data_IF_114177509279
#
_entry.id   IF_114177509279
#
_cell.length_a   1.000
_cell.length_b   1.000
_cell.length_c   1.000
_cell.angle_alpha   90.00
_cell.angle_beta   90.00
_cell.angle_gamma   90.00
#
_symmetry.space_group_name_H-M   'P 1'
#
loop_
_entity.id
_entity.type
_entity.pdbx_description
1 polymer ?
#
# COMPACT_ATOMS: atom_id res chain seq x y z
N UNK A 1 9.07 23.38 -7.76
CA UNK A 1 8.41 22.49 -6.30
C UNK A 1 8.32 21.36 -6.84
N UNK A 2 8.05 19.94 -6.28
CA UNK A 2 7.83 19.22 -6.59
C UNK A 2 6.50 18.86 -6.54
N UNK A 3 5.35 18.46 -6.87
CA UNK A 3 3.98 17.76 -6.96
C UNK A 3 4.40 16.80 -5.87
N UNK A 4 4.97 15.65 -5.58
CA UNK A 4 4.53 14.74 -4.44
C UNK A 4 5.82 14.95 -3.49
N UNK A 5 5.67 15.06 -1.90
CA UNK A 5 6.39 14.87 -0.80
C UNK A 5 6.56 13.62 -0.41
N UNK A 6 7.54 13.15 -0.42
CA UNK A 6 7.73 11.32 0.10
C UNK A 6 7.55 12.17 1.90
N UNK A 7 7.14 11.85 2.66
CA UNK A 7 7.39 11.46 4.23
C UNK A 7 7.50 10.16 4.78
N UNK A 8 8.89 10.07 5.03
CA UNK A 8 8.75 8.98 5.59
C UNK A 8 8.17 9.14 7.19
N UNK A 9 6.77 8.65 7.58
CA UNK A 9 6.17 9.04 9.03
C UNK A 9 6.87 7.75 9.57
N UNK A 10 6.88 8.16 10.95
CA UNK A 10 7.25 7.05 12.31
C UNK A 10 6.99 5.59 12.26
N UNK A 11 6.15 5.10 11.50
CA UNK A 11 5.64 3.87 10.93
C UNK A 11 6.79 3.47 9.88
N UNK A 12 6.76 2.16 10.07
CA UNK A 12 7.34 1.95 8.66
C UNK A 12 6.82 1.49 7.71
N UNK A 13 7.24 2.77 6.49
CA UNK A 13 5.98 3.14 5.85
C UNK A 13 6.35 3.96 4.99
N UNK A 14 5.96 4.31 3.45
CA UNK A 14 6.10 5.98 2.80
C UNK A 14 4.43 6.44 2.91
N UNK A 15 4.52 7.41 2.49
CA UNK A 15 3.46 8.72 1.66
C UNK A 15 4.16 9.35 0.77
N UNK A 16 2.96 9.73 0.23
CA UNK A 16 2.94 10.64 -0.65
C UNK A 16 1.20 11.55 -0.78
N UNK A 17 2.02 12.15 -0.40
CA UNK A 17 0.77 14.41 -1.09
C UNK A 17 0.70 14.43 -2.61
N UNK A 18 -0.14 14.54 -3.17
CA UNK A 18 -0.46 14.83 -4.69
C UNK A 18 -1.35 16.26 -4.28
N UNK A 19 -0.54 17.23 -5.21
CA UNK A 19 -1.40 18.39 -4.95
C UNK A 19 -0.91 19.14 -6.38
N UNK A 20 -1.31 19.89 -7.04
CA UNK A 20 -1.25 21.00 -8.39
C UNK A 20 0.34 21.57 -8.36
N UNK A 21 1.21 21.16 -8.60
CA UNK A 21 2.42 22.30 -9.21
C UNK A 21 1.64 23.78 -9.42
N UNK A 22 2.77 24.96 -9.38
CA UNK A 22 2.98 26.11 -9.79
C UNK A 22 2.73 25.90 -11.16
N UNK A 23 3.35 25.18 -12.10
CA UNK A 23 2.86 25.02 -13.41
C UNK A 23 1.60 25.04 -13.76
N UNK A 24 0.69 23.91 -13.59
CA UNK A 24 -0.54 23.63 -13.02
C UNK A 24 -1.86 24.35 -12.58
N UNK A 25 -1.26 25.17 -11.89
CA UNK A 25 -2.04 26.19 -11.29
C UNK A 25 -2.76 27.20 -12.04
N UNK A 26 -1.50 27.88 -13.17
CA UNK A 26 -2.13 28.70 -14.02
C UNK A 26 -3.90 28.10 -14.83
N UNK A 27 -3.77 27.19 -15.97
CA UNK A 27 -5.03 26.68 -16.13
C UNK A 27 -5.83 26.69 -15.18
N UNK A 28 -5.59 26.25 -14.36
CA UNK A 28 -6.63 25.82 -13.09
C UNK A 28 -7.42 27.27 -12.47
N UNK A 29 -6.23 27.95 -12.55
CA UNK A 29 -6.31 30.04 -12.12
C UNK A 29 -7.99 30.54 -13.41
N UNK A 30 -7.13 30.16 -14.43
CA UNK A 30 -7.78 30.63 -14.91
C UNK A 30 -9.49 30.07 -15.67
N UNK A 31 -9.66 28.84 -14.94
CA UNK A 31 -10.68 28.01 -14.81
C UNK A 31 -11.69 28.53 -13.94
N UNK A 32 -10.76 28.86 -12.56
CA UNK A 32 -11.77 29.15 -11.28
C UNK A 32 -11.91 30.34 -11.19
N UNK A 33 -11.11 31.91 -11.88
CA UNK A 33 -12.14 32.79 -12.25
C UNK A 33 -13.39 33.00 -12.62
N UNK A 34 -13.48 32.10 -13.74
CA UNK A 34 -14.99 31.94 -14.38
C UNK A 34 -15.75 31.08 -13.46
N UNK A 35 -15.15 29.88 -13.31
CA UNK A 35 -16.05 28.34 -12.64
C UNK A 35 -15.33 27.70 -11.67
N UNK A 36 -15.58 28.14 -10.72
CA UNK A 36 -14.71 28.06 -9.08
C UNK A 36 -15.31 26.71 -9.14
N UNK A 37 -16.37 26.10 -9.12
CA UNK A 37 -17.09 24.88 -9.03
C UNK A 37 -16.38 23.85 -9.99
N UNK A 38 -16.37 24.32 -11.17
CA UNK A 38 -15.60 23.20 -11.89
C UNK A 38 -14.47 23.34 -11.90
N UNK A 39 -13.64 24.38 -11.42
CA UNK A 39 -11.89 24.21 -11.59
C UNK A 39 -11.87 23.15 -9.86
N UNK A 40 -12.78 23.58 -8.72
CA UNK A 40 -12.75 22.10 -8.01
C UNK A 40 -12.86 20.65 -8.33
N UNK A 41 -13.99 20.91 -9.03
CA UNK A 41 -14.37 19.38 -9.06
C UNK A 41 -13.37 18.03 -9.92
N UNK A 42 -12.81 19.47 -11.40
CA UNK A 42 -11.40 19.04 -11.86
C UNK A 42 -10.62 18.76 -11.17
N UNK A 43 -9.94 19.45 -10.22
CA UNK A 43 -8.86 19.10 -8.83
C UNK A 43 -9.03 18.57 -8.18
N UNK A 44 -10.01 17.79 -7.97
CA UNK A 44 -10.54 16.64 -7.15
C UNK A 44 -10.50 15.26 -7.34
N UNK A 45 -11.17 15.27 -9.44
CA UNK A 45 -11.03 14.20 -9.93
C UNK A 45 -9.42 13.86 -10.61
N UNK A 46 -8.65 14.86 -10.57
CA UNK A 46 -7.64 14.87 -10.81
C UNK A 46 -6.80 14.14 -10.15
N UNK A 47 -7.04 14.44 -8.99
CA UNK A 47 -5.95 13.87 -7.85
C UNK A 47 -6.38 12.62 -7.41
N UNK A 48 -7.19 12.41 -7.12
CA UNK A 48 -8.26 10.81 -6.48
C UNK A 48 -7.91 9.70 -7.78
N UNK A 49 -8.16 10.33 -8.58
CA UNK A 49 -7.67 9.46 -10.25
C UNK A 49 -6.29 8.49 -10.59
N UNK A 50 -5.82 10.04 -10.16
CA UNK A 50 -4.29 9.74 -9.76
C UNK A 50 -4.10 8.89 -8.74
N UNK A 51 -4.00 8.53 -7.87
CA UNK A 51 -4.48 8.19 -6.61
C UNK A 51 -4.83 6.85 -7.09
N UNK A 52 -5.60 6.69 -7.67
CA UNK A 52 -6.79 5.15 -7.89
C UNK A 52 -5.08 4.59 -9.27
N UNK A 53 -4.62 5.66 -10.35
CA UNK A 53 -3.57 4.98 -10.83
C UNK A 53 -2.36 4.48 -9.98
N UNK A 54 -1.84 5.23 -9.02
CA UNK A 54 -0.74 4.82 -8.30
C UNK A 54 -0.80 3.46 -7.69
N UNK A 55 -2.02 3.54 -6.81
CA UNK A 55 -2.25 2.30 -6.24
C UNK A 55 -2.38 0.87 -7.10
N UNK A 56 -2.59 1.16 -8.33
CA UNK A 56 -2.73 -0.03 -9.72
C UNK A 56 -1.64 -0.30 -10.01
N UNK A 57 -0.42 0.59 -10.21
CA UNK A 57 0.37 0.56 -10.54
C UNK A 57 1.82 -0.13 -9.89
N UNK A 58 1.44 0.59 -8.04
CA UNK A 58 2.34 0.25 -6.94
C UNK A 58 2.19 -1.34 -6.70
N UNK A 59 0.73 -1.60 -6.74
CA UNK A 59 0.30 -3.22 -6.21
C UNK A 59 0.73 -4.21 -7.76
N UNK A 60 1.03 -3.76 -8.58
CA UNK A 60 1.26 -5.00 -10.13
C UNK A 60 2.27 -4.69 -9.56
N UNK A 61 3.57 -3.39 -9.78
CA UNK A 61 5.08 -3.69 -9.91
C UNK A 61 5.15 -4.61 -8.75
N UNK A 62 4.51 -4.47 -7.26
CA UNK A 62 5.58 -5.33 -6.08
C UNK A 62 4.81 -6.59 -6.26
N UNK A 63 3.61 -6.90 -6.72
CA UNK A 63 3.01 -8.16 -6.41
C UNK A 63 3.91 -9.28 -7.44
N UNK A 64 4.26 -8.34 -9.00
CA UNK A 64 5.50 -9.04 -9.70
C UNK A 64 6.08 -9.51 -9.58
N UNK A 65 7.48 -8.23 -9.10
CA UNK A 65 8.98 -8.49 -8.80
C UNK A 65 8.67 -9.70 -7.06
N UNK A 66 7.74 -9.41 -6.20
CA UNK A 66 8.40 -9.87 -4.97
C UNK A 66 7.28 -11.53 -4.89
N UNK A 67 6.77 -11.59 -5.86
CA UNK A 67 5.87 -12.46 -6.25
C UNK A 67 4.81 -12.56 -5.09
N UNK A 68 4.05 -11.59 -5.26
CA UNK A 68 3.38 -11.79 -4.04
C UNK A 68 2.19 -11.15 -4.78
N UNK A 69 0.57 -11.67 -3.69
CA UNK A 69 -0.51 -11.53 -4.58
C UNK A 69 -1.12 -9.99 -4.71
N UNK A 70 -1.16 -9.57 -5.26
CA UNK A 70 -1.56 -8.11 -5.45
C UNK A 70 -2.85 -7.65 -4.72
N UNK A 71 -3.74 -8.64 -4.20
CA UNK A 71 -4.69 -8.53 -3.17
C UNK A 71 -4.22 -8.13 -1.76
N UNK A 72 -2.83 -8.94 -1.45
CA UNK A 72 -2.06 -8.79 -0.53
C UNK A 72 -1.24 -6.85 -0.27
N UNK A 73 -0.72 -6.80 -1.35
CA UNK A 73 0.04 -5.71 -1.43
C UNK A 73 -1.19 -4.66 -1.57
N UNK A 74 -2.64 -4.91 -1.93
CA UNK A 74 -3.52 -3.60 -1.89
C UNK A 74 -3.54 -3.40 -0.65
N UNK A 75 -3.81 -4.24 0.54
CA UNK A 75 -4.08 -3.90 1.54
C UNK A 75 -3.18 -3.42 2.39
N UNK A 76 -1.91 -3.16 1.58
CA UNK A 76 -0.64 -2.56 2.37
C UNK A 76 -1.12 -0.66 2.22
N UNK A 77 -1.80 -0.40 0.78
CA UNK A 77 -2.26 0.49 0.43
C UNK A 77 -3.20 1.46 0.73
N UNK A 78 -3.11 2.16 1.35
CA UNK A 78 -3.97 3.06 1.71
C UNK A 78 -4.55 4.59 1.02
N UNK A 79 -5.36 4.97 0.40
CA UNK A 79 -5.46 6.03 -0.10
C UNK A 79 -6.52 6.93 0.85
N UNK A 80 -6.20 7.95 0.43
CA UNK A 80 -7.12 9.53 1.60
C UNK A 80 -7.10 10.44 0.09
N UNK A 81 -8.53 9.90 -0.23
CA UNK A 81 -8.86 10.90 -1.47
C UNK A 81 -8.98 12.60 -0.75
N UNK A 82 -9.11 13.45 -2.19
CA UNK A 82 -9.65 14.22 -1.66
C UNK A 82 -11.31 14.81 -1.60
N UNK A 83 -11.38 15.40 0.18
CA UNK A 83 -12.84 15.35 0.81
C UNK A 83 -13.26 16.64 0.68
N UNK A 84 -14.20 17.05 1.02
CA UNK A 84 -14.73 18.89 1.33
C UNK A 84 -14.24 19.34 0.47
N UNK A 85 -13.74 20.62 0.89
CA UNK A 85 -13.14 21.88 0.03
C UNK A 85 -11.40 21.40 -0.21
N UNK A 86 -10.87 20.46 0.53
CA UNK A 86 -9.40 19.83 0.68
C UNK A 86 -8.89 20.19 -1.24
N UNK A 87 -7.68 20.38 -1.48
CA UNK A 87 -7.22 20.87 -2.48
C UNK A 87 -5.88 19.34 -2.86
N UNK A 88 -5.48 18.34 -1.61
CA UNK A 88 -4.80 17.71 -1.61
C UNK A 88 -5.14 15.96 -1.26
N UNK A 89 -4.84 15.02 -1.87
CA UNK A 89 -5.02 13.84 -1.45
C UNK A 89 -3.68 12.94 -1.05
N UNK A 90 -3.72 11.92 -0.36
CA UNK A 90 -2.70 11.35 0.30
C UNK A 90 -2.34 9.93 0.10
N UNK A 91 -1.36 9.16 -0.33
CA UNK A 91 -1.44 7.52 -0.69
C UNK A 91 -0.43 7.54 0.42
N UNK A 92 -0.65 6.27 1.64
CA UNK A 92 0.23 5.67 2.29
C UNK A 92 0.59 3.91 1.74
N UNK A 93 2.02 3.72 2.06
CA UNK A 93 2.29 2.54 1.68
C UNK A 93 2.70 1.97 3.22
N UNK A 94 2.22 0.89 3.62
CA UNK A 94 2.92 -0.23 4.37
C UNK A 94 4.32 -1.15 4.58
N UNK A 95 5.13 -0.83 4.81
CA UNK A 95 5.90 -1.92 4.46
C UNK A 95 6.63 -2.91 5.65
N UNK A 96 5.51 -2.86 6.47
CA UNK A 96 5.22 -4.04 7.44
C UNK A 96 5.55 -5.29 7.23
N UNK A 97 6.15 -6.59 7.31
CA UNK A 97 6.20 -7.95 7.05
C UNK A 97 4.40 -8.53 6.97
N UNK A 98 4.16 -9.03 5.89
CA UNK A 98 3.21 -9.61 5.56
C UNK A 98 3.41 -11.02 6.05
N UNK A 99 2.18 -11.70 6.56
CA UNK A 99 1.71 -13.28 6.92
C UNK A 99 2.00 -13.86 5.33
N UNK A 100 3.00 -15.11 5.26
CA UNK A 100 3.38 -15.46 4.23
C UNK A 100 1.95 -16.12 3.19
N UNK A 101 1.11 -16.86 4.38
CA UNK A 101 -0.45 -17.28 3.79
C UNK A 101 -0.90 -16.56 2.70
N UNK A 102 -0.82 -15.23 2.92
CA UNK A 102 -1.93 -14.09 2.45
C UNK A 102 -1.25 -13.56 0.83
N UNK A 103 0.13 -14.09 0.82
CA UNK A 103 0.80 -13.65 -0.64
C UNK A 103 0.42 -14.78 -1.42
N UNK A 104 -0.04 -16.08 -1.04
CA UNK A 104 -0.37 -17.29 -1.81
C UNK A 104 -1.06 -18.17 -1.45
N UNK A 105 -1.79 -19.17 -1.80
CA UNK A 105 -2.16 -20.44 -1.25
C UNK A 105 -0.77 -21.36 -0.86
N UNK A 106 -0.90 -21.77 0.89
CA UNK A 106 0.21 -22.12 1.19
C UNK A 106 0.36 -23.92 0.65
N UNK A 107 1.36 -24.59 0.46
CA UNK A 107 1.30 -26.13 -0.12
C UNK A 107 2.15 -26.64 0.97
N UNK A 108 2.06 -27.67 1.87
CA UNK A 108 3.06 -28.96 2.42
C UNK A 108 3.60 -29.76 1.41
N UNK A 109 4.91 -29.24 1.82
CA UNK A 109 5.98 -30.27 1.07
C UNK A 109 7.00 -31.39 1.97
N UNK A 110 7.53 -32.62 1.75
CA UNK A 110 8.42 -33.18 2.55
C UNK A 110 9.10 -32.17 3.19
N UNK A 111 9.39 -31.22 3.39
CA UNK A 111 10.52 -30.66 3.79
C UNK A 111 9.72 -29.57 4.79
N UNK A 112 8.76 -29.60 4.23
CA UNK A 112 8.14 -28.04 5.35
C UNK A 112 6.86 -27.23 4.16
N UNK A 113 6.39 -26.30 4.29
CA UNK A 113 5.50 -25.40 3.37
C UNK A 113 6.35 -24.56 2.77
N UNK A 114 5.59 -24.36 0.91
CA UNK A 114 5.32 -23.54 0.34
C UNK A 114 4.67 -22.57 -0.06
N UNK A 115 5.07 -21.49 -0.52
CA UNK A 115 3.91 -20.45 -0.88
C UNK A 115 5.05 -19.78 -2.42
N UNK A 116 4.37 -19.62 -2.96
CA UNK A 116 4.48 -18.30 -4.56
C UNK A 116 6.09 -18.54 -4.40
N UNK A 117 6.63 -20.02 -4.90
CA UNK A 117 8.25 -20.08 -5.29
C UNK A 117 8.70 -20.00 -3.94
N UNK A 118 8.41 -19.38 -2.46
CA UNK A 118 9.03 -19.66 -1.32
C UNK A 118 9.28 -21.03 -0.73
N UNK A 119 10.44 -21.15 -0.10
CA UNK A 119 10.22 -21.95 0.68
C UNK A 119 10.86 -22.46 2.11
N UNK A 120 9.83 -22.56 3.15
CA UNK A 120 9.57 -22.42 4.67
C UNK A 120 10.33 -23.98 5.13
N UNK A 121 11.43 -24.52 4.70
CA UNK A 121 11.96 -25.53 5.68
C UNK A 121 11.61 -25.59 6.71
N UNK A 122 11.17 -26.87 7.43
CA UNK A 122 10.88 -27.31 8.74
C UNK A 122 9.62 -26.66 8.92
N UNK A 123 9.24 -25.56 8.48
CA UNK A 123 7.70 -25.02 8.58
C UNK A 123 6.56 -25.84 8.84
N UNK A 124 5.17 -26.00 9.09
CA UNK A 124 4.01 -26.81 9.59
C UNK A 124 3.16 -25.85 9.12
N UNK A 125 1.94 -26.03 8.55
CA UNK A 125 1.21 -25.52 8.09
C UNK A 125 -0.10 -26.13 9.59
N UNK A 126 -0.64 -25.34 10.21
CA UNK A 126 -1.26 -25.09 11.40
C UNK A 126 -2.34 -24.28 11.96
N UNK A 127 -3.53 -24.76 12.70
CA UNK A 127 -4.01 -23.48 13.18
C UNK A 127 -3.48 -23.33 15.11
N UNK A 128 -2.88 -22.73 15.09
CA UNK A 128 -1.84 -22.61 16.91
C UNK A 128 -3.02 -21.65 17.16
N UNK A 129 -3.03 -20.27 16.44
CA UNK A 129 -3.68 -19.36 17.33
C UNK A 129 -4.83 -18.81 16.77
N UNK A 130 -6.21 -19.03 17.10
CA UNK A 130 -6.93 -18.76 16.27
C UNK A 130 -7.40 -19.85 15.31
N UNK A 131 -8.63 -19.08 14.23
CA UNK A 131 -9.57 -20.48 13.63
C UNK A 131 -8.40 -20.46 11.93
N UNK A 132 -7.84 -19.54 11.39
CA UNK A 132 -7.11 -19.79 10.15
C UNK A 132 -5.88 -20.23 10.55
N UNK A 133 -5.22 -21.61 9.41
CA UNK A 133 -4.27 -22.26 9.36
C UNK A 133 -3.67 -21.28 8.63
N UNK A 134 -1.85 -21.18 9.66
CA UNK A 134 -0.86 -20.34 9.09
C UNK A 134 0.58 -21.03 9.47
N UNK A 135 1.40 -20.48 8.64
CA UNK A 135 2.86 -21.37 8.33
C UNK A 135 3.44 -21.09 9.90
N UNK A 136 4.17 -21.57 10.72
CA UNK A 136 4.57 -21.56 11.95
C UNK A 136 6.00 -22.28 11.76
N UNK A 137 7.15 -22.25 12.32
CA UNK A 137 8.15 -22.72 12.70
C UNK A 137 8.34 -22.90 14.35
N UNK A 138 9.18 -23.90 14.42
CA UNK A 138 9.56 -23.91 15.81
C UNK A 138 11.00 -23.06 15.88
N UNK A 139 11.13 -22.35 16.68
CA UNK A 139 11.72 -20.96 16.89
C UNK A 139 13.87 -22.17 17.18
N UNK A 140 13.34 -23.30 17.83
CA UNK A 140 14.54 -23.84 18.29
C UNK A 140 14.76 -24.59 16.87
N UNK A 141 13.95 -24.58 15.78
CA UNK A 141 14.34 -25.84 14.52
C UNK A 141 15.54 -25.03 13.69
N UNK A 142 16.61 -25.85 13.42
CA UNK A 142 17.86 -25.57 12.74
C UNK A 142 17.68 -25.14 11.56
N UNK A 143 16.22 -25.00 10.80
CA UNK A 143 15.97 -24.18 9.98
C UNK A 143 15.09 -22.81 10.42
N UNK A 144 15.25 -22.04 11.30
CA UNK A 144 14.94 -21.07 11.87
C UNK A 144 15.72 -19.60 11.02
N UNK A 145 14.74 -19.01 10.19
CA UNK A 145 15.99 -17.46 10.01
C UNK A 145 15.06 -16.42 9.92
N UNK A 146 15.96 -15.29 10.65
CA UNK A 146 15.23 -14.18 10.98
C UNK A 146 14.60 -13.19 9.40
N UNK A 147 15.19 -13.87 8.56
CA UNK A 147 14.56 -13.32 7.21
C UNK A 147 13.44 -13.68 6.94
N UNK A 148 13.10 -14.89 7.13
CA UNK A 148 11.92 -15.85 6.89
C UNK A 148 10.25 -15.13 7.93
N UNK A 149 11.01 -14.84 9.24
CA UNK A 149 10.03 -14.87 10.49
C UNK A 149 10.59 -13.52 10.94
N UNK A 150 10.64 -12.34 10.41
CA UNK A 150 10.64 -11.25 10.83
C UNK A 150 9.85 -11.08 12.02
N UNK A 151 9.76 -9.60 13.06
CA UNK A 151 8.95 -9.76 13.85
C UNK A 151 8.88 -11.11 14.90
N UNK A 152 9.84 -12.11 15.07
CA UNK A 152 9.42 -13.54 16.06
C UNK A 152 10.51 -13.12 17.15
N UNK A 153 11.01 -11.68 17.18
CA UNK A 153 11.39 -11.40 18.66
C UNK A 153 10.65 -11.48 20.26
N UNK A 154 10.71 -12.47 20.96
CA UNK A 154 9.91 -11.82 22.11
C UNK A 154 9.56 -10.47 22.23
N UNK A 155 8.55 -9.72 21.91
CA UNK A 155 8.27 -8.64 23.02
C UNK A 155 7.41 -9.33 24.33
N UNK A 156 8.19 -8.73 25.25
CA UNK A 156 7.58 -8.73 26.65
C UNK A 156 5.77 -8.06 27.02
N UNK A 157 5.58 -7.76 25.76
CA UNK A 157 4.02 -6.94 25.67
C UNK A 157 2.82 -7.78 25.90
N UNK A 158 3.28 -8.00 27.67
CA UNK A 158 2.00 -8.95 27.61
C UNK A 158 0.35 -8.28 28.61
N UNK A 159 -0.40 -8.48 27.53
CA UNK A 159 -1.84 -7.55 27.79
C UNK A 159 -3.04 -8.93 28.30
N UNK A 160 -3.27 -9.38 29.58
CA UNK A 160 -4.24 -9.96 29.90
C UNK A 160 -5.15 -10.80 28.65
N UNK A 161 -5.71 -9.86 27.40
CA UNK A 161 -6.92 -9.85 26.74
C UNK A 161 -6.43 -10.15 25.31
N UNK A 162 -5.13 -10.12 24.87
CA UNK A 162 -4.89 -10.30 23.61
C UNK A 162 -4.08 -11.34 23.27
N UNK A 163 -5.26 -12.06 22.24
CA UNK A 163 -4.70 -13.55 22.07
C UNK A 163 -2.86 -13.70 21.54
N UNK A 164 -2.28 -12.52 21.80
CA UNK A 164 -0.93 -12.82 21.54
C UNK A 164 -0.08 -13.20 22.53
N UNK A 165 -0.39 -13.31 23.19
CA UNK A 165 0.00 -14.20 24.34
C UNK A 165 0.81 -15.46 23.50
N UNK A 166 0.45 -16.19 22.72
CA UNK A 166 0.41 -17.30 22.08
C UNK A 166 1.40 -17.54 21.04
N UNK A 167 2.01 -16.14 20.58
CA UNK A 167 2.82 -15.66 19.77
C UNK A 167 4.19 -16.07 20.38
N UNK A 168 4.10 -16.00 21.51
CA UNK A 168 5.27 -15.13 22.38
C UNK A 168 5.34 -16.46 23.50
N UNK A 169 4.54 -17.39 23.83
CA UNK A 169 4.69 -18.23 24.70
C UNK A 169 5.85 -19.22 24.81
N UNK A 170 6.43 -18.84 26.22
CA UNK A 170 7.97 -19.97 26.57
C UNK A 170 7.58 -20.69 26.05
N UNK A 171 6.75 -21.75 26.23
CA UNK A 171 5.77 -22.75 26.42
C UNK A 171 6.25 -23.79 25.09
N UNK A 172 5.49 -22.65 23.94
CA UNK A 172 5.34 -23.15 22.76
C UNK A 172 6.58 -21.78 21.92
N UNK A 173 8.01 -21.76 21.88
CA UNK A 173 7.79 -20.60 21.27
C UNK A 173 8.25 -21.47 19.38
N UNK A 174 7.07 -20.44 18.98
CA UNK A 174 6.77 -20.62 17.32
C UNK A 174 6.72 -19.29 16.46
N UNK A 175 7.29 -19.42 15.84
CA UNK A 175 7.43 -18.17 14.74
C UNK A 175 6.43 -18.07 13.72
N UNK A 176 6.18 -17.37 13.04
CA UNK A 176 4.88 -16.96 12.19
C UNK A 176 6.02 -16.40 10.70
N UNK A 177 5.75 -17.85 10.18
CA UNK A 177 6.17 -16.78 8.77
C UNK A 177 5.43 -15.79 8.11
N UNK A 178 6.79 -14.73 7.35
CA UNK A 178 5.98 -13.49 7.12
C UNK A 178 7.20 -12.90 5.84
N UNK A 179 6.68 -12.10 5.16
CA UNK A 179 7.36 -11.72 3.79
C UNK A 179 7.54 -10.50 4.10
N UNK A 180 9.09 -9.83 4.51
CA UNK A 180 9.30 -8.55 4.53
C UNK A 180 9.02 -7.51 3.08
N UNK A 181 8.83 -6.10 3.18
CA UNK A 181 8.02 -5.55 2.56
C UNK A 181 9.21 -4.55 1.92
N UNK A 182 10.25 -4.57 2.86
CA UNK A 182 11.08 -3.55 2.34
C UNK A 182 11.86 -2.90 1.32
N UNK A 183 12.35 -4.54 0.67
CA UNK A 183 12.79 -4.73 -0.45
C UNK A 183 11.69 -4.09 -1.65
N UNK A 184 10.28 -3.93 -1.39
CA UNK A 184 9.25 -2.99 -2.19
C UNK A 184 9.05 -1.81 -2.14
N UNK A 185 10.39 -1.02 -1.53
CA UNK A 185 10.47 0.57 -1.70
C UNK A 185 10.59 1.05 -2.55
N UNK A 186 11.53 0.48 -3.29
CA UNK A 186 11.90 1.14 -4.72
C UNK A 186 11.03 0.96 -5.89
N UNK A 187 10.07 0.13 -6.31
CA UNK A 187 8.77 0.13 -6.87
C UNK A 187 7.66 1.03 -6.20
N UNK A 188 7.43 1.66 -5.17
CA UNK A 188 6.71 2.59 -4.37
C UNK A 188 7.61 4.20 -4.96
N UNK A 189 8.75 4.06 -4.82
CA UNK A 189 9.50 5.52 -5.12
C UNK A 189 9.55 5.84 -6.54
N UNK A 190 10.07 4.52 -7.33
CA UNK A 190 9.64 4.68 -8.69
C UNK A 190 8.41 5.13 -9.33
N UNK A 191 7.31 4.83 -8.69
CA UNK A 191 6.29 5.11 -9.36
C UNK A 191 5.37 6.17 -8.64
N UNK A 192 5.87 6.89 -7.24
CA UNK A 192 5.80 8.04 -6.89
C UNK A 192 6.54 9.68 -7.64
N UNK A 193 7.81 9.04 -8.54
CA UNK A 193 8.71 10.42 -9.06
C UNK A 193 7.61 10.15 -10.45
N UNK A 194 6.67 9.23 -11.33
CA UNK A 194 5.78 9.42 -12.11
C UNK A 194 4.25 10.15 -11.95
N UNK A 195 4.27 10.03 -10.61
CA UNK A 195 2.47 10.91 -10.11
C UNK A 195 2.27 12.23 -10.43
N UNK A 196 3.66 13.02 -10.67
CA UNK A 196 3.64 14.48 -11.28
C UNK A 196 2.88 14.91 -12.76
N UNK A 197 3.76 13.76 -13.66
CA UNK A 197 3.41 13.93 -14.69
C UNK A 197 1.73 13.45 -14.93
N UNK A 198 1.83 12.25 -14.45
CA UNK A 198 0.44 11.50 -14.81
C UNK A 198 -0.76 12.55 -14.29
N UNK A 199 -0.80 13.11 -12.87
CA UNK A 199 -1.35 14.04 -12.59
C UNK A 199 -1.77 15.50 -13.36
N UNK A 200 -0.69 15.95 -14.14
CA UNK A 200 -0.90 16.47 -14.89
C UNK A 200 -1.56 16.44 -16.09
N UNK A 201 -1.29 14.80 -16.75
CA UNK A 201 -2.53 14.56 -17.70
C UNK A 201 -3.98 14.27 -17.32
N UNK A 202 -3.74 13.67 -16.06
CA UNK A 202 -4.88 13.83 -15.53
C UNK A 202 -5.97 15.33 -15.64
N UNK A 203 -5.32 15.71 -15.00
CA UNK A 203 -5.73 17.13 -15.04
C UNK A 203 -5.99 17.79 -16.16
N UNK A 204 -5.17 17.99 -17.43
CA UNK A 204 -5.57 18.75 -18.50
C UNK A 204 -6.97 17.74 -19.10
N UNK A 205 -7.54 16.30 -18.68
CA UNK A 205 -8.37 15.75 -19.36
C UNK A 205 -9.79 16.08 -18.54
N UNK A 206 -9.34 16.56 -16.91
CA UNK A 206 -10.65 16.85 -16.26
C UNK A 206 -11.29 18.20 -16.14
N UNK A 207 -10.14 19.37 -16.84
CA UNK A 207 -10.25 20.48 -17.28
C UNK A 207 -11.29 20.75 -18.43
N UNK A 208 -10.96 20.01 -19.50
CA UNK A 208 -11.42 19.83 -20.99
C UNK A 208 -12.94 19.34 -20.29
N UNK A 209 -13.00 18.52 -20.13
CA UNK A 209 -14.23 17.80 -19.66
C UNK A 209 -14.94 18.72 -18.78
N UNK A 210 -14.90 19.70 -17.78
CA UNK A 210 -15.16 20.55 -17.21
C UNK A 210 -15.93 21.71 -18.57
N UNK A 211 -15.00 22.16 -19.13
CA UNK A 211 -15.05 23.34 -20.12
C UNK A 211 -16.18 22.18 -21.24
N UNK A 212 -16.02 21.37 -21.44
CA UNK A 212 -16.56 21.24 -22.83
C UNK A 212 -18.39 20.87 -22.23
N UNK A 213 -18.54 20.39 -20.98
CA UNK A 213 -19.78 20.56 -20.07
C UNK A 213 -20.58 21.43 -19.90
N UNK A 214 -19.64 23.02 -20.08
CA UNK A 214 -20.03 23.88 -19.77
C UNK A 214 -20.33 24.68 -20.92
N UNK A 215 -19.99 24.67 -21.72
CA UNK A 215 -20.30 24.51 -23.74
C UNK A 215 -21.53 23.88 -24.33
N UNK A 216 -21.73 22.81 -23.52
CA UNK A 216 -23.04 22.08 -23.50
C UNK A 216 -24.31 22.86 -22.73
N UNK A 217 -24.57 23.53 -21.66
CA UNK A 217 -25.74 24.14 -21.53
C UNK A 217 -25.53 23.32 -19.51
N UNK A 218 -24.97 22.15 -19.73
CA UNK A 218 -24.92 21.32 -18.79
C UNK A 218 -24.03 21.69 -17.13
N UNK A 219 -22.92 22.58 -17.05
CA UNK A 219 -22.51 23.09 -15.83
C UNK A 219 -23.26 24.00 -14.65
N UNK A 220 -23.72 23.54 -13.83
CA UNK A 220 -24.30 23.87 -12.79
C UNK A 220 -22.66 25.33 -12.13
N UNK A 221 -23.38 26.28 -12.41
CA UNK A 221 -22.42 27.33 -12.10
C UNK A 221 -22.90 27.67 -10.44
#
# INVERSE_FOLDING_TARGET
>A
MSVGSYTKLSADGGMITLQPSAVHIQALQDLAKVLPKAAANAQRRAINKTLGWLMTRIARAVGSQEQIAISAVRQRLRSYPVAGGGMSGKLWFGINAIEARRIGPPRKTGQGVSVKGRRYRGAFLGKVYGSKKDIWIRKASKHFSADDYPDSELTSARGPRSGWIAEHSDRHPLAKAKVSLEQARPHFDHWVKQADQQLLVVLRQELNFEIQKYLKGNARV
#
